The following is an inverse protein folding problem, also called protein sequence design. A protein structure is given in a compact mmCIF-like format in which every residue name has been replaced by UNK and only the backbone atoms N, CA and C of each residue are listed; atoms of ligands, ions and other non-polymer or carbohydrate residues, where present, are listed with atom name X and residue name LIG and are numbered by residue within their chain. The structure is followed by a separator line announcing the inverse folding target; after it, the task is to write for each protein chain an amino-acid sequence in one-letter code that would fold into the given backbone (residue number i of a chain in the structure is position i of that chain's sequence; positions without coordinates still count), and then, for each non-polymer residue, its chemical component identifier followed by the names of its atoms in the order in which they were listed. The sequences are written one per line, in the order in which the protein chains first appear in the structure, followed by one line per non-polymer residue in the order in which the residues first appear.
data_IF_251051150522
#
_entry.id   IF_251051150522
#
_cell.length_a   1.000
_cell.length_b   1.000
_cell.length_c   1.000
_cell.angle_alpha   90.00
_cell.angle_beta   90.00
_cell.angle_gamma   90.00
#
_symmetry.space_group_name_H-M   'P 1'
#
loop_
_entity.id
_entity.type
_entity.pdbx_description
1 polymer ?
#
# COMPACT_ATOMS: atom_id res chain seq x y z
N UNK A 1 -5.45 4.07 15.83
CA UNK A 1 -5.81 4.57 14.44
C UNK A 1 -5.97 3.54 12.61
N UNK A 2 -5.23 2.72 13.34
CA UNK A 2 -5.24 2.09 11.83
C UNK A 2 -6.77 1.00 11.90
N UNK A 3 -6.83 0.87 12.88
CA UNK A 3 -8.68 0.45 12.80
C UNK A 3 -9.73 1.03 11.99
N UNK A 4 -9.57 2.58 12.84
CA UNK A 4 -10.87 3.46 12.35
C UNK A 4 -10.76 3.55 10.80
N UNK A 5 -9.29 3.44 10.44
CA UNK A 5 -8.77 3.91 8.68
C UNK A 5 -9.87 2.18 8.14
N UNK A 6 -9.53 1.32 8.30
CA UNK A 6 -9.94 -0.12 8.16
C UNK A 6 -11.45 0.08 8.10
N UNK A 7 -12.31 0.67 8.80
CA UNK A 7 -13.52 0.58 9.12
C UNK A 7 -14.14 1.64 8.20
N UNK A 8 -13.53 2.86 8.09
CA UNK A 8 -14.59 3.96 7.42
C UNK A 8 -13.92 3.01 5.57
N UNK A 9 -12.94 2.44 5.00
CA UNK A 9 -12.41 2.12 4.27
C UNK A 9 -13.77 0.98 3.66
N UNK A 10 -13.76 -0.05 4.66
CA UNK A 10 -15.20 -1.31 4.10
C UNK A 10 -16.39 -0.49 4.01
N UNK A 11 -16.52 0.67 5.08
CA UNK A 11 -18.10 1.16 4.76
C UNK A 11 -18.09 1.68 3.59
N UNK A 12 -17.43 2.46 2.42
CA UNK A 12 -17.25 2.76 1.76
C UNK A 12 -17.23 1.75 0.36
N UNK A 13 -16.82 0.74 0.56
CA UNK A 13 -16.81 -0.56 -0.48
C UNK A 13 -18.18 -1.33 -0.09
N UNK A 14 -18.38 -1.28 1.03
CA UNK A 14 -20.05 -1.81 1.25
C UNK A 14 -20.99 -1.35 0.47
N UNK A 15 -20.69 0.08 0.27
CA UNK A 15 -21.47 1.35 -0.25
C UNK A 15 -21.83 1.16 -1.77
N UNK A 16 -20.62 0.66 -2.19
CA UNK A 16 -20.42 0.52 -3.80
C UNK A 16 -19.49 1.68 -4.18
N UNK A 17 -19.10 1.77 -3.43
CA UNK A 17 -17.55 2.93 -3.65
C UNK A 17 -16.83 2.32 -4.22
N UNK A 18 -15.53 3.15 -4.60
CA UNK A 18 -14.20 2.77 -4.89
C UNK A 18 -13.18 3.67 -4.20
N UNK A 19 -11.63 2.98 -4.02
CA UNK A 19 -11.24 3.70 -3.42
C UNK A 19 -9.85 3.95 -4.74
N UNK A 20 -9.50 5.63 -4.72
CA UNK A 20 -8.19 5.64 -5.68
C UNK A 20 -7.23 6.11 -4.14
N UNK A 21 -5.57 4.73 -4.33
CA UNK A 21 -4.70 5.61 -3.60
C UNK A 21 -3.91 7.27 -4.34
N UNK A 22 -3.90 6.87 -5.52
CA UNK A 22 -2.92 8.02 -6.05
C UNK A 22 -4.36 8.88 -6.47
N UNK A 23 -4.58 10.40 -6.18
CA UNK A 23 -5.22 11.38 -6.74
C UNK A 23 -4.72 11.57 -7.73
N UNK A 24 -5.06 11.53 -9.46
CA UNK A 24 -4.60 12.35 -10.59
C UNK A 24 -5.72 13.01 -10.98
N UNK A 25 -5.90 14.45 -11.23
CA UNK A 25 -6.35 15.04 -12.10
C UNK A 25 -7.08 14.33 -13.18
N UNK A 26 -8.44 14.12 -13.44
CA UNK A 26 -8.53 13.45 -14.72
C UNK A 26 -8.98 14.37 -15.83
N UNK A 27 -8.80 14.75 -16.75
CA UNK A 27 -9.16 15.53 -17.74
C UNK A 27 -10.81 16.50 -17.36
N UNK A 28 -10.50 17.63 -17.67
CA UNK A 28 -11.50 19.29 -17.12
C UNK A 28 -12.65 18.33 -17.02
N UNK A 29 -13.31 17.67 -17.92
CA UNK A 29 -14.42 17.16 -18.39
C UNK A 29 -15.25 16.59 -17.11
N UNK A 30 -14.56 15.72 -16.21
CA UNK A 30 -15.66 14.83 -15.28
C UNK A 30 -14.91 15.16 -13.59
N UNK A 31 -14.43 16.28 -13.27
CA UNK A 31 -14.03 16.20 -11.99
C UNK A 31 -14.74 15.93 -10.69
N UNK A 32 -16.21 15.71 -11.14
CA UNK A 32 -16.96 15.58 -9.63
C UNK A 32 -17.39 14.54 -9.08
N UNK A 33 -16.66 13.26 -10.21
CA UNK A 33 -16.83 12.55 -8.97
C UNK A 33 -15.38 11.38 -7.93
N UNK A 34 -14.67 12.46 -7.79
CA UNK A 34 -13.23 12.07 -6.79
C UNK A 34 -13.86 13.18 -5.64
N UNK A 35 -13.68 12.43 -4.46
CA UNK A 35 -13.88 13.34 -3.33
C UNK A 35 -12.22 12.79 -2.53
N UNK A 36 -11.89 13.75 -1.61
CA UNK A 36 -11.01 13.00 -0.43
C UNK A 36 -11.00 13.26 0.24
N UNK A 37 -10.83 12.30 1.27
CA UNK A 37 -11.77 12.35 2.66
C UNK A 37 -10.17 12.04 3.33
N UNK A 38 -10.30 12.85 4.50
CA UNK A 38 -9.00 12.59 5.49
C UNK A 38 -9.32 12.87 7.13
N UNK A 39 -8.88 12.33 7.69
CA UNK A 39 -8.87 12.60 8.98
C UNK A 39 -7.52 12.37 9.86
N UNK A 40 -6.91 13.71 9.87
CA UNK A 40 -6.30 13.84 10.61
C UNK A 40 -5.80 15.03 11.44
N UNK A 41 -5.47 15.37 12.09
CA UNK A 41 -4.57 16.84 12.77
C UNK A 41 -3.85 17.45 12.22
N UNK A 42 -2.65 16.85 11.77
CA UNK A 42 -1.94 17.19 11.19
C UNK A 42 -2.31 17.35 9.70
N UNK A 43 -0.89 17.89 8.75
CA UNK A 43 -1.38 18.10 6.88
C UNK A 43 -0.43 17.75 6.88
N UNK A 44 -0.20 16.32 6.09
CA UNK A 44 1.19 15.56 5.84
C UNK A 44 1.51 16.25 4.05
N UNK A 45 2.58 16.15 3.59
CA UNK A 45 2.66 16.95 2.60
C UNK A 45 2.48 16.61 1.36
N UNK A 46 1.93 15.04 1.12
CA UNK A 46 0.56 14.45 -0.09
C UNK A 46 -0.77 15.54 0.39
N UNK A 47 -1.08 16.03 1.38
CA UNK A 47 -2.47 16.59 1.73
C UNK A 47 -2.26 18.03 1.46
N UNK A 48 -0.87 18.53 1.65
CA UNK A 48 -0.77 19.91 1.16
C UNK A 48 -0.69 20.09 -0.13
N UNK A 49 -0.04 19.14 -1.02
CA UNK A 49 -0.13 19.36 -2.30
C UNK A 49 -1.01 19.23 -2.87
N UNK A 50 -2.11 18.71 -2.17
CA UNK A 50 -3.32 18.53 -2.92
C UNK A 50 -4.16 19.93 -2.46
N UNK A 51 -4.12 20.46 -1.39
CA UNK A 51 -4.74 21.67 -1.08
C UNK A 51 -4.29 22.71 -1.78
N UNK A 52 -2.90 22.54 -2.23
CA UNK A 52 -2.10 23.52 -3.06
C UNK A 52 -2.37 24.10 -4.44
N UNK A 53 -2.81 22.64 -4.80
CA UNK A 53 -3.25 22.55 -6.11
C UNK A 53 -4.82 22.96 -6.45
N UNK A 54 -5.63 23.25 -5.49
CA UNK A 54 -7.12 23.94 -5.05
C UNK A 54 -8.23 23.14 -6.14
N UNK A 55 -7.76 21.53 -6.63
CA UNK A 55 -8.27 21.05 -7.43
C UNK A 55 -9.70 20.49 -7.10
N UNK A 56 -9.67 19.85 -5.58
CA UNK A 56 -10.26 19.01 -4.99
C UNK A 56 -10.38 19.69 -3.41
N UNK A 57 -11.58 18.82 -3.08
CA UNK A 57 -12.16 19.48 -1.72
C UNK A 57 -11.79 18.30 -1.34
N UNK A 58 -11.79 18.41 0.47
CA UNK A 58 -11.07 17.45 1.28
C UNK A 58 -11.85 17.36 2.47
N UNK A 59 -13.02 16.46 2.84
CA UNK A 59 -13.79 16.22 3.69
C UNK A 59 -13.28 15.07 5.10
N UNK A 60 -14.29 15.47 5.95
CA UNK A 60 -13.95 15.00 7.13
C UNK A 60 -14.52 13.37 6.97
N UNK A 61 -14.26 12.43 7.54
CA UNK A 61 -14.91 10.83 7.53
C UNK A 61 -16.63 11.05 8.29
N UNK A 62 -16.73 12.38 8.53
CA UNK A 62 -18.19 12.74 9.47
C UNK A 62 -18.84 12.56 8.51
N UNK A 63 -18.89 13.38 6.97
CA UNK A 63 -19.31 13.06 5.79
C UNK A 63 -19.90 11.70 5.62
N UNK A 64 -18.77 10.64 5.14
CA UNK A 64 -19.41 9.28 5.00
C UNK A 64 -20.07 8.62 5.59
N UNK A 65 -19.66 8.83 7.35
CA UNK A 65 -21.01 8.39 8.31
C UNK A 65 -22.13 8.79 7.84
N UNK A 66 -22.68 10.09 7.83
CA UNK A 66 -24.10 10.74 7.79
C UNK A 66 -24.52 10.30 6.40
N UNK A 67 -23.82 10.05 5.22
CA UNK A 67 -23.91 9.91 4.38
C UNK A 67 -24.54 7.92 4.26
N UNK A 68 -23.54 7.18 4.86
CA UNK A 68 -23.93 6.09 5.05
C UNK A 68 -25.16 5.64 5.38
N UNK A 69 -25.47 6.52 7.12
CA UNK A 69 -26.64 6.46 7.98
C UNK A 69 -27.66 7.17 6.74
N UNK A 70 -27.67 7.97 6.25
CA UNK A 70 -28.49 8.17 5.29
C UNK A 70 -28.92 7.37 3.78
N UNK A 71 -28.44 6.34 3.61
CA UNK A 71 -28.41 5.46 3.01
C UNK A 71 -28.14 6.04 1.35
N UNK A 72 -27.57 7.64 0.99
CA UNK A 72 -27.66 8.48 0.16
C UNK A 72 -26.64 9.65 0.30
N UNK A 73 -26.15 10.19 -0.81
CA UNK A 73 -25.10 11.31 -0.63
C UNK A 73 -25.43 11.91 0.28
N UNK A 74 -24.84 12.41 1.63
CA UNK A 74 -25.23 13.50 2.25
C UNK A 74 -24.99 14.18 1.81
N UNK A 75 -25.84 15.79 1.79
CA UNK A 75 -25.52 17.20 1.65
C UNK A 75 -24.42 17.78 2.01
N UNK A 76 -23.33 18.74 1.33
CA UNK A 76 -22.56 19.51 1.44
C UNK A 76 -22.61 20.58 2.55
N UNK A 77 -22.13 20.03 3.73
CA UNK A 77 -22.47 21.20 4.98
C UNK A 77 -21.14 21.46 5.35
N UNK A 78 -20.70 22.84 5.82
CA UNK A 78 -19.87 23.77 6.34
C UNK A 78 -18.79 22.67 6.86
N UNK A 79 -19.86 22.36 7.83
CA UNK A 79 -19.14 20.87 9.10
C UNK A 79 -18.55 19.82 8.46
N UNK A 80 -18.70 19.68 7.03
CA UNK A 80 -18.24 18.15 6.99
C UNK A 80 -16.89 18.43 5.98
N UNK A 81 -16.64 19.67 6.04
CA UNK A 81 -15.28 19.62 5.30
C UNK A 81 -14.27 20.37 6.15
N UNK A 82 -13.13 19.41 5.53
CA UNK A 82 -11.30 20.27 5.92
C UNK A 82 -11.04 21.29 5.31
N UNK A 83 -10.75 21.27 4.07
CA UNK A 83 -10.26 22.25 3.20
C UNK A 83 -11.53 22.21 2.22
N UNK A 84 -11.91 23.40 1.62
CA UNK A 84 -12.85 23.95 0.60
C UNK A 84 -12.45 24.43 -0.68
N UNK A 85 -12.49 23.83 -1.64
CA UNK A 85 -11.47 24.72 -2.52
C UNK A 85 -12.35 26.30 -3.21
N UNK A 86 -11.33 27.21 -3.81
CA UNK A 86 -11.79 28.15 -4.27
C UNK A 86 -12.73 28.25 -5.14
N UNK A 87 -13.00 27.58 -6.17
CA UNK A 87 -14.20 27.41 -7.08
C UNK A 87 -15.20 27.45 -6.01
N UNK A 88 -15.46 26.27 -4.83
CA UNK A 88 -16.59 25.77 -4.35
C UNK A 88 -17.20 27.08 -3.60
N UNK A 89 -16.16 27.60 -2.68
CA UNK A 89 -16.19 28.10 -1.36
C UNK A 89 -17.18 29.58 -1.83
N UNK A 90 -17.21 29.89 -2.81
CA UNK A 90 -18.25 30.95 -3.18
C UNK A 90 -19.73 30.72 -3.58
N UNK A 91 -19.73 29.43 -4.02
CA UNK A 91 -20.97 28.69 -4.13
C UNK A 91 -21.49 28.11 -2.30
N UNK A 92 -21.20 28.48 -1.53
CA UNK A 92 -21.39 27.86 0.05
C UNK A 92 -21.85 29.08 1.18
N UNK A 93 -22.05 30.27 0.16
CA UNK A 93 -22.01 31.77 1.26
C UNK A 93 -23.38 31.72 0.98
N UNK A 94 -23.89 31.70 0.21
CA UNK A 94 -25.54 31.67 -0.10
C UNK A 94 -27.30 31.19 0.61
N UNK A 95 -26.11 29.71 1.32
CA UNK A 95 -27.11 29.09 1.94
C UNK A 95 -27.01 29.71 3.67
N UNK A 96 -26.66 30.54 3.82
CA UNK A 96 -26.29 31.15 5.24
C UNK A 96 -27.38 31.66 6.00
N UNK A 97 -28.66 31.83 5.09
CA UNK A 97 -29.48 32.34 5.60
C UNK A 97 -31.32 31.70 6.36
N UNK A 98 -31.07 31.74 7.20
CA UNK A 98 -32.65 31.18 7.30
C UNK A 98 -32.23 29.75 8.45
N UNK A 99 -32.31 29.95 9.95
CA UNK A 99 -32.68 29.61 11.34
C UNK A 99 -31.58 29.27 12.18
N UNK A 100 -31.13 30.26 13.01
CA UNK A 100 -31.38 30.54 14.40
C UNK A 100 -31.04 31.33 15.42
N UNK A 101 -31.47 32.16 16.00
CA UNK A 101 -31.57 32.66 17.25
C UNK A 101 -31.75 32.07 18.15
N UNK A 102 -30.30 31.39 18.76
CA UNK A 102 -31.06 30.84 19.88
C UNK A 102 -29.40 31.29 20.55
N UNK A 103 -29.60 31.95 21.81
CA UNK A 103 -28.53 32.60 22.81
C UNK A 103 -27.65 31.81 23.23
N UNK A 104 -26.61 31.77 22.76
CA UNK A 104 -25.34 31.21 23.09
C UNK A 104 -24.54 31.88 23.74
N UNK A 105 -23.66 32.42 25.72
CA UNK A 105 -23.60 32.58 26.53
C UNK A 105 -21.57 32.41 25.82
N UNK A 106 -21.22 33.87 26.51
CA UNK A 106 -19.93 33.62 26.51
C UNK A 106 -18.74 32.39 26.50
N UNK A 107 -17.88 32.52 25.82
CA UNK A 107 -16.77 31.39 25.94
C UNK A 107 -15.88 32.30 25.05
N UNK A 108 -15.02 33.65 25.43
CA UNK A 108 -14.03 34.15 25.34
C UNK A 108 -12.77 33.69 25.05
N UNK A 109 -12.47 33.28 24.11
CA UNK A 109 -10.59 32.84 23.69
C UNK A 109 -9.91 33.42 23.35
N UNK A 110 -9.59 34.10 23.29
CA UNK A 110 -8.43 35.02 22.91
C UNK A 110 -7.24 34.10 22.11
N UNK A 111 -7.42 34.62 21.12
CA UNK A 111 -6.14 33.73 20.16
C UNK A 111 -5.39 35.29 19.49
N UNK A 112 -4.04 35.45 20.27
CA UNK A 112 -2.96 36.71 19.96
C UNK A 112 -2.47 36.41 18.43
N UNK A 113 -2.79 37.77 18.20
CA UNK A 113 -2.01 38.23 16.87
C UNK A 113 -0.48 37.43 17.48
N UNK A 114 -0.13 36.51 16.63
CA UNK A 114 1.01 35.80 15.91
C UNK A 114 1.51 36.00 14.71
N UNK A 115 2.50 37.44 14.82
CA UNK A 115 3.07 37.32 14.01
C UNK A 115 4.04 36.60 12.69
N UNK A 116 4.00 36.56 11.55
CA UNK A 116 4.57 35.47 11.24
C UNK A 116 5.93 36.18 10.72
N UNK A 117 7.10 35.71 11.60
CA UNK A 117 8.10 36.19 10.49
C UNK A 117 8.32 35.34 9.89
N UNK A 118 8.46 35.77 8.26
CA UNK A 118 8.84 35.12 7.00
C UNK A 118 10.24 34.45 7.37
N UNK A 119 10.00 32.91 7.69
CA UNK A 119 11.38 32.54 7.60
C UNK A 119 11.61 31.79 6.21
N UNK A 120 12.36 32.02 5.17
CA UNK A 120 12.70 31.88 4.05
C UNK A 120 13.29 30.61 4.25
N UNK A 121 11.91 29.14 3.72
CA UNK A 121 12.16 27.82 3.58
C UNK A 121 12.94 27.53 2.49
N UNK A 122 14.12 27.15 2.84
CA UNK A 122 15.34 26.70 1.59
C UNK A 122 14.22 25.21 0.82
N UNK A 123 14.38 25.57 -0.80
CA UNK A 123 13.82 24.50 -1.41
C UNK A 123 14.68 23.42 -1.46
N UNK A 124 14.52 22.53 -0.61
CA UNK A 124 15.20 20.98 -0.54
C UNK A 124 14.40 20.14 -1.16
N UNK A 125 14.46 20.73 -2.99
CA UNK A 125 14.79 20.12 -3.66
C UNK A 125 13.89 18.47 -3.95
N UNK A 126 12.58 18.37 -4.14
CA UNK A 126 11.71 16.72 -4.46
C UNK A 126 12.55 16.36 -6.10
N UNK A 127 13.80 16.30 -5.19
CA UNK A 127 14.74 15.32 -6.64
C UNK A 127 13.99 13.67 -6.50
N UNK A 128 13.35 13.32 -5.78
CA UNK A 128 12.87 11.82 -5.57
C UNK A 128 12.11 11.41 -7.39
N UNK A 129 11.87 12.26 -8.24
CA UNK A 129 10.87 11.71 -9.34
C UNK A 129 11.79 12.13 -10.82
N UNK A 130 13.28 12.85 -10.74
CA UNK A 130 13.60 12.97 -11.58
C UNK A 130 14.50 11.12 -12.13
N UNK A 131 13.60 10.67 -13.20
CA UNK A 131 14.22 9.58 -13.39
C UNK A 131 15.86 10.08 -14.41
N UNK A 132 16.91 10.04 -13.77
CA UNK A 132 18.69 10.30 -14.51
C UNK A 132 18.00 9.72 -16.05
N UNK A 133 17.62 10.53 -17.10
CA UNK A 133 18.18 9.84 -18.67
C UNK A 133 19.63 9.42 -18.41
N UNK A 134 20.08 8.35 -17.99
CA UNK A 134 21.45 7.79 -17.95
C UNK A 134 22.20 7.53 -19.41
N UNK A 135 22.45 8.43 -20.48
CA UNK A 135 22.62 8.25 -21.71
C UNK A 135 23.73 6.80 -21.91
N UNK A 136 23.50 6.13 -22.71
CA UNK A 136 24.36 4.37 -22.88
C UNK A 136 25.64 5.03 -23.04
N UNK A 137 26.58 4.69 -21.72
CA UNK A 137 27.93 4.49 -21.96
C UNK A 137 28.63 4.03 -22.73
N UNK A 138 28.71 3.77 -24.15
CA UNK A 138 29.43 2.43 -24.91
C UNK A 138 30.89 2.34 -24.31
N UNK A 139 30.78 1.47 -23.51
CA UNK A 139 32.03 0.72 -22.74
C UNK A 139 32.63 -0.37 -23.75
N UNK A 140 33.54 0.05 -24.71
CA UNK A 140 34.67 -0.67 -25.36
C UNK A 140 34.98 -2.23 -24.55
N UNK A 141 35.15 -3.29 -25.53
CA UNK A 141 35.51 -4.66 -25.20
C UNK A 141 36.36 -4.77 -24.35
N UNK A 142 36.31 -5.56 -23.44
CA UNK A 142 37.49 -6.41 -22.66
C UNK A 142 36.94 -7.92 -23.22
N UNK A 143 37.43 -8.47 -24.06
CA UNK A 143 37.78 -10.08 -24.53
C UNK A 143 38.46 -10.35 -23.18
N UNK A 144 37.96 -10.77 -22.50
CA UNK A 144 38.99 -11.66 -21.00
C UNK A 144 38.24 -13.43 -21.71
N UNK A 145 38.94 -14.35 -22.20
CA UNK A 145 38.79 -15.49 -22.23
C UNK A 145 39.58 -16.06 -20.97
N UNK A 146 38.61 -16.71 -20.18
CA UNK A 146 39.44 -17.74 -19.15
C UNK A 146 38.47 -18.83 -19.58
N UNK A 147 39.34 -20.02 -20.41
CA UNK A 147 39.46 -21.53 -20.42
C UNK A 147 39.65 -22.07 -19.10
N UNK A 148 39.12 -22.65 -18.09
CA UNK A 148 39.21 -23.46 -16.91
C UNK A 148 38.74 -24.54 -17.00
N UNK A 149 39.18 -25.69 -16.80
CA UNK A 149 38.90 -27.08 -17.17
C UNK A 149 38.22 -27.37 -15.83
N UNK A 150 37.52 -28.95 -16.36
CA UNK A 150 36.73 -30.37 -15.88
C UNK A 150 37.38 -30.36 -14.39
N UNK A 151 36.24 -30.28 -14.01
CA UNK A 151 36.38 -30.70 -12.48
C UNK A 151 34.94 -32.26 -12.25
N UNK A 152 35.54 -33.08 -13.01
CA UNK A 152 34.78 -34.19 -12.46
C UNK A 152 34.18 -34.84 -11.22
N UNK A 153 33.30 -34.68 -10.59
CA UNK A 153 33.09 -34.96 -8.97
C UNK A 153 31.95 -36.26 -9.08
N UNK A 154 32.21 -37.16 -9.10
CA UNK A 154 31.36 -38.24 -8.99
C UNK A 154 31.38 -38.35 -7.53
N UNK A 155 30.01 -38.37 -6.47
CA UNK A 155 29.99 -38.36 -5.36
C UNK A 155 28.72 -39.07 -5.37
N UNK A 156 28.37 -40.41 -5.55
CA UNK A 156 28.26 -41.88 -4.84
C UNK A 156 27.29 -41.67 -3.44
N UNK A 157 26.07 -42.15 -3.97
CA UNK A 157 25.31 -42.90 -3.29
C UNK A 157 25.45 -42.82 -1.72
N UNK A 158 23.98 -42.00 -1.31
CA UNK A 158 23.57 -42.37 0.12
C UNK A 158 21.82 -42.68 0.03
N UNK A 159 21.86 -44.01 0.04
CA UNK A 159 21.11 -44.35 1.15
C UNK A 159 19.41 -43.81 1.22
N UNK A 160 18.98 -44.19 1.23
CA UNK A 160 17.15 -43.63 1.49
C UNK A 160 16.79 -43.70 2.54
N UNK A 161 15.90 -43.22 3.34
CA UNK A 161 14.59 -43.79 4.04
C UNK A 161 13.61 -42.72 4.04
N UNK A 162 12.57 -43.44 4.70
CA UNK A 162 10.92 -43.17 4.57
C UNK A 162 9.87 -41.85 3.60
N UNK A 163 9.63 -41.97 2.47
CA UNK A 163 8.45 -41.38 1.95
C UNK A 163 7.29 -41.30 2.60
N UNK A 164 7.19 -40.17 3.74
CA UNK A 164 6.10 -39.79 4.30
C UNK A 164 5.16 -39.30 2.81
N UNK A 165 4.00 -39.85 2.82
CA UNK A 165 3.03 -39.72 1.56
C UNK A 165 1.87 -38.85 2.59
N UNK A 166 2.47 -37.32 2.04
CA UNK A 166 1.53 -36.17 2.62
C UNK A 166 0.76 -36.42 1.52
N UNK A 167 -0.28 -36.60 1.60
CA UNK A 167 -1.38 -36.93 0.06
C UNK A 167 -2.03 -35.55 0.16
N UNK A 168 -1.31 -34.72 -1.28
CA UNK A 168 -1.20 -33.12 -1.71
C UNK A 168 -2.81 -33.75 -2.30
N UNK A 169 -3.45 -32.35 -1.50
CA UNK A 169 -5.26 -32.27 -1.51
C UNK A 169 -5.04 -31.26 -2.44
N UNK A 170 -4.54 -31.03 -3.57
CA UNK A 170 -4.15 -29.98 -3.93
C UNK A 170 -5.57 -29.46 -5.50
N UNK A 171 -5.93 -31.20 -5.63
CA UNK A 171 -7.16 -30.30 -6.99
C UNK A 171 -8.74 -30.10 -6.34
N UNK A 172 -8.67 -29.82 -5.12
CA UNK A 172 -10.05 -29.29 -4.96
C UNK A 172 -10.56 -27.57 -5.74
N UNK A 173 -10.97 -27.82 -7.02
CA UNK A 173 -11.15 -26.73 -7.44
C UNK A 173 -12.20 -25.80 -6.86
N UNK A 174 -11.69 -24.74 -6.35
CA UNK A 174 -12.33 -23.81 -4.82
C UNK A 174 -13.65 -22.99 -6.01
N UNK A 175 -14.60 -23.17 -5.58
CA UNK A 175 -16.05 -22.58 -6.40
C UNK A 175 -15.95 -21.31 -5.49
N UNK A 176 -15.96 -20.18 -6.02
CA UNK A 176 -16.12 -19.07 -5.13
C UNK A 176 -17.59 -18.91 -4.98
N UNK A 177 -18.04 -18.63 -4.19
CA UNK A 177 -19.09 -18.35 -3.18
C UNK A 177 -20.57 -18.73 -3.64
N UNK A 178 -21.13 -20.27 -3.87
CA UNK A 178 -22.20 -20.25 -4.01
C UNK A 178 -23.02 -21.31 -3.94
N UNK A 179 -21.97 -21.50 -2.00
CA UNK A 179 -22.92 -22.10 -1.24
C UNK A 179 -23.56 -21.56 -0.13
N UNK A 180 -24.72 -20.94 0.40
CA UNK A 180 -25.31 -20.16 1.54
C UNK A 180 -24.36 -20.57 3.10
N UNK A 181 -23.60 -20.93 3.05
CA UNK A 181 -22.12 -21.41 4.33
C UNK A 181 -21.53 -20.92 3.61
N UNK A 182 -20.87 -19.73 2.52
CA UNK A 182 -19.82 -19.74 2.47
C UNK A 182 -20.18 -17.89 2.74
N UNK A 183 -20.74 -17.22 3.36
CA UNK A 183 -20.44 -15.98 4.03
C UNK A 183 -19.58 -16.09 5.12
N UNK A 184 -19.32 -16.84 5.38
CA UNK A 184 -18.46 -17.05 7.10
C UNK A 184 -16.54 -16.85 6.81
N UNK A 185 -16.15 -16.18 6.06
CA UNK A 185 -14.73 -16.12 6.11
C UNK A 185 -14.16 -16.93 7.57
N UNK A 186 -13.52 -18.05 7.52
CA UNK A 186 -12.36 -18.36 8.56
C UNK A 186 -11.05 -17.68 8.68
N UNK A 187 -11.99 -16.98 9.85
CA UNK A 187 -10.78 -15.88 10.49
C UNK A 187 -9.47 -16.57 10.74
N UNK A 188 -9.52 -17.67 10.69
CA UNK A 188 -7.92 -18.49 11.35
C UNK A 188 -7.47 -18.55 10.00
N UNK A 189 -8.05 -18.78 8.71
CA UNK A 189 -7.19 -19.03 7.40
C UNK A 189 -7.53 -17.68 6.39
N UNK A 190 -7.44 -17.12 6.59
CA UNK A 190 -7.51 -15.41 6.28
C UNK A 190 -6.66 -15.60 4.47
N UNK A 191 -6.03 -16.14 4.81
CA UNK A 191 -4.75 -16.39 3.11
C UNK A 191 -4.72 -17.63 2.63
N UNK A 192 -5.55 -18.43 2.78
CA UNK A 192 -5.84 -19.77 2.24
C UNK A 192 -5.72 -19.59 0.56
N UNK A 193 -6.32 -18.37 -0.02
CA UNK A 193 -5.92 -18.03 -1.53
C UNK A 193 -4.71 -17.27 -1.57
N UNK A 194 -4.30 -16.75 -0.86
CA UNK A 194 -3.05 -15.98 -1.02
C UNK A 194 -1.74 -16.71 -1.17
N UNK A 195 -0.76 -16.01 -2.73
CA UNK A 195 0.45 -16.85 -2.82
C UNK A 195 1.01 -15.24 -2.45
N UNK A 196 2.20 -15.59 -1.79
CA UNK A 196 3.12 -14.98 -1.13
C UNK A 196 4.37 -14.97 -1.50
N UNK A 197 5.38 -13.72 -2.61
CA UNK A 197 6.51 -13.86 -2.37
C UNK A 197 7.75 -13.16 -1.43
N UNK A 198 8.37 -13.66 -0.36
CA UNK A 198 9.21 -12.95 0.30
C UNK A 198 10.68 -12.42 -0.01
N UNK A 199 10.39 -10.86 -0.60
CA UNK A 199 12.29 -10.19 -0.83
C UNK A 199 12.97 -10.62 0.03
N UNK A 200 13.39 -11.68 0.92
CA UNK A 200 14.65 -11.80 1.44
C UNK A 200 15.92 -11.54 0.52
N UNK A 201 16.93 -11.03 1.39
CA UNK A 201 18.43 -10.70 0.57
C UNK A 201 18.47 -12.02 0.09
N UNK A 202 18.24 -13.23 0.55
CA UNK A 202 18.95 -15.04 0.55
C UNK A 202 17.91 -15.17 -1.01
N UNK A 203 16.64 -14.77 -1.10
CA UNK A 203 16.20 -14.91 -1.97
C UNK A 203 16.10 -13.80 -3.16
N UNK A 204 16.87 -12.82 -3.12
CA UNK A 204 17.36 -11.93 -4.23
C UNK A 204 18.69 -12.06 -4.66
N UNK A 205 19.30 -12.77 -3.78
CA UNK A 205 20.53 -13.50 -4.33
C UNK A 205 20.45 -14.59 -5.40
N UNK A 206 19.45 -15.43 -4.95
CA UNK A 206 18.74 -16.53 -5.89
C UNK A 206 18.21 -16.04 -6.90
N UNK A 207 18.04 -14.79 -7.04
CA UNK A 207 17.35 -14.36 -8.33
C UNK A 207 18.27 -13.36 -9.13
N UNK A 208 19.27 -13.12 -8.29
CA UNK A 208 20.39 -12.34 -9.44
C UNK A 208 20.37 -10.69 -9.10
N UNK A 209 19.49 -10.70 -8.24
CA UNK A 209 19.20 -9.46 -7.74
C UNK A 209 20.10 -8.56 -6.62
N UNK A 210 20.59 -7.50 -6.86
CA UNK A 210 21.76 -6.67 -6.33
C UNK A 210 20.99 -6.66 -4.73
N UNK A 211 21.72 -7.02 -3.96
CA UNK A 211 22.31 -6.74 -2.72
C UNK A 211 23.33 -5.84 -1.67
N UNK A 212 23.20 -4.55 -1.75
CA UNK A 212 24.15 -3.46 -1.47
C UNK A 212 24.37 -3.28 -0.27
N UNK A 213 23.43 -4.11 0.75
CA UNK A 213 23.08 -3.69 2.17
C UNK A 213 24.90 -4.59 2.99
N UNK A 214 24.27 -4.07 4.17
CA UNK A 214 25.68 -4.29 5.14
C UNK A 214 25.30 -5.85 5.60
N UNK A 215 25.97 -6.87 6.17
CA UNK A 215 25.81 -8.27 6.63
C UNK A 215 24.60 -7.80 7.26
N UNK A 216 24.93 -7.35 8.95
CA UNK A 216 24.20 -7.10 10.06
C UNK A 216 22.42 -7.09 9.30
N UNK A 217 22.49 -5.78 8.59
CA UNK A 217 20.88 -5.42 8.04
C UNK A 217 20.33 -6.66 7.61
N UNK A 218 21.15 -7.62 6.57
CA UNK A 218 20.65 -8.70 6.19
C UNK A 218 20.31 -9.65 6.95
N UNK A 219 21.13 -9.87 8.15
CA UNK A 219 20.68 -11.36 9.33
C UNK A 219 19.48 -10.69 9.59
N UNK A 220 19.21 -9.61 10.28
CA UNK A 220 18.39 -8.95 10.93
C UNK A 220 17.02 -8.93 10.26
N UNK A 221 17.06 -8.82 8.77
CA UNK A 221 15.56 -8.96 7.45
C UNK A 221 15.54 -10.20 7.54
N UNK A 222 16.39 -11.16 7.42
CA UNK A 222 15.84 -12.70 7.05
C UNK A 222 15.40 -13.52 8.57
N UNK A 223 15.69 -12.35 9.59
CA UNK A 223 14.95 -13.03 10.88
C UNK A 223 13.72 -12.40 11.14
N UNK A 224 13.56 -11.43 10.49
CA UNK A 224 12.15 -10.63 10.48
C UNK A 224 11.03 -11.54 9.36
N UNK A 225 12.01 -11.92 8.24
CA UNK A 225 11.01 -12.37 7.29
C UNK A 225 10.82 -13.79 7.63
N UNK A 226 11.73 -14.59 8.71
CA UNK A 226 11.38 -15.65 8.79
C UNK A 226 9.95 -16.19 9.74
N UNK A 227 10.16 -15.34 10.83
CA UNK A 227 9.02 -15.34 11.79
C UNK A 227 7.68 -14.87 10.73
N UNK A 228 7.77 -13.56 9.69
CA UNK A 228 6.96 -13.55 8.69
C UNK A 228 6.06 -15.01 7.90
N UNK A 229 7.09 -15.39 7.62
CA UNK A 229 7.02 -16.62 6.83
C UNK A 229 6.36 -17.68 7.53
N UNK A 230 6.31 -17.72 9.20
CA UNK A 230 5.42 -18.98 10.30
C UNK A 230 4.08 -18.45 10.19
N UNK A 231 4.16 -16.90 10.20
CA UNK A 231 2.69 -16.18 10.21
C UNK A 231 1.58 -16.53 9.21
N UNK A 232 2.16 -16.33 8.14
CA UNK A 232 1.64 -16.55 6.55
C UNK A 232 1.24 -18.29 6.39
N UNK A 233 2.13 -18.81 6.83
CA UNK A 233 1.78 -20.41 7.01
C UNK A 233 1.00 -20.70 7.71
N UNK A 234 0.95 -20.26 9.10
CA UNK A 234 -0.33 -20.58 10.08
C UNK A 234 -1.59 -20.07 10.05
N UNK A 235 -1.48 -18.90 8.97
CA UNK A 235 -2.98 -18.39 8.91
C UNK A 235 -3.42 -18.89 6.93
N UNK A 236 -2.74 -20.17 6.37
CA UNK A 236 -2.98 -20.92 5.55
C UNK A 236 -2.50 -20.15 4.42
N UNK A 237 -1.63 -19.43 4.11
CA UNK A 237 -0.84 -18.75 3.67
C UNK A 237 -0.06 -19.39 2.55
N UNK A 238 0.56 -19.51 1.22
CA UNK A 238 1.10 -20.42 0.49
C UNK A 238 2.53 -19.31 0.37
N UNK A 239 4.09 -19.33 0.64
CA UNK A 239 5.09 -19.08 -0.26
C UNK A 239 5.69 -19.57 -1.02
N UNK A 240 5.79 -18.83 -2.42
CA UNK A 240 5.59 -19.48 -3.33
C UNK A 240 7.05 -18.47 -4.32
N UNK A 241 8.04 -18.79 -5.66
CA UNK A 241 8.79 -18.94 -6.00
C UNK A 241 8.53 -17.50 -6.42
N UNK A 242 9.58 -16.22 -7.17
CA UNK A 242 9.20 -15.15 -7.54
C UNK A 242 8.68 -15.18 -9.32
N UNK A 243 8.87 -16.74 -9.64
CA UNK A 243 8.32 -16.93 -11.22
C UNK A 243 7.48 -17.70 -11.17
N UNK A 244 7.10 -17.89 -10.21
CA UNK A 244 5.53 -18.90 -10.13
C UNK A 244 4.06 -18.30 -10.12
N UNK A 245 3.64 -18.56 -11.28
CA UNK A 245 2.55 -17.90 -12.33
C UNK A 245 1.14 -17.90 -10.99
N UNK A 246 1.08 -18.64 -9.95
CA UNK A 246 0.41 -18.33 -8.96
C UNK A 246 0.47 -17.22 -8.16
N UNK A 247 1.88 -16.48 -7.99
CA UNK A 247 2.07 -15.16 -7.60
C UNK A 247 0.86 -14.39 -7.05
N UNK A 248 0.23 -13.97 -6.12
CA UNK A 248 -0.51 -12.75 -5.77
C UNK A 248 0.19 -11.58 -5.67
N UNK A 249 1.00 -11.59 -4.27
CA UNK A 249 1.55 -10.85 -3.59
C UNK A 249 3.09 -10.85 -3.16
N UNK A 250 3.70 -9.70 -2.96
CA UNK A 250 4.89 -9.53 -2.85
C UNK A 250 5.06 -8.68 -2.01
N UNK A 251 6.07 -8.91 -0.65
CA UNK A 251 6.40 -8.38 0.22
C UNK A 251 8.07 -8.31 0.35
N UNK A 252 8.27 -6.63 0.96
CA UNK A 252 9.82 -6.22 0.92
C UNK A 252 9.85 -5.20 2.30
N UNK A 253 10.79 -5.07 3.06
CA UNK A 253 11.19 -5.03 3.85
C UNK A 253 11.24 -2.74 3.31
N UNK A 254 10.74 -2.18 4.60
CA UNK A 254 10.62 -0.71 4.08
C UNK A 254 11.67 -0.31 3.45
N UNK A 255 13.07 -0.94 4.79
CA UNK A 255 14.04 -0.72 4.44
C UNK A 255 14.94 -0.98 3.14
N UNK A 256 14.17 -1.46 2.41
CA UNK A 256 14.75 -1.83 0.97
C UNK A 256 14.23 -1.73 -0.03
N UNK A 257 14.38 -0.36 -0.43
CA UNK A 257 13.60 0.31 -2.13
C UNK A 257 14.59 0.01 -3.12
N UNK A 258 15.89 -0.41 -3.02
CA UNK A 258 16.64 -0.82 -4.03
C UNK A 258 16.03 -2.16 -5.29
N UNK A 259 15.36 -2.68 -4.43
CA UNK A 259 14.64 -3.90 -5.44
C UNK A 259 13.47 -3.61 -6.05
N UNK A 260 13.01 -2.63 -5.29
CA UNK A 260 11.56 -2.22 -5.76
C UNK A 260 11.34 -2.15 -7.18
N UNK A 261 11.82 -1.49 -7.94
CA UNK A 261 12.11 -1.07 -9.19
C UNK A 261 11.94 -2.00 -10.01
N UNK A 262 13.00 -2.82 -9.77
CA UNK A 262 13.57 -4.28 -10.39
C UNK A 262 11.91 -5.56 -10.32
N UNK A 263 11.73 -6.02 -9.16
CA UNK A 263 10.33 -6.53 -8.83
C UNK A 263 8.94 -5.72 -9.72
N UNK A 264 9.12 -4.37 -9.37
CA UNK A 264 8.16 -3.67 -10.24
C UNK A 264 8.32 -4.31 -11.69
N UNK A 265 9.77 -4.07 -12.51
CA UNK A 265 10.05 -4.33 -13.82
C UNK A 265 9.81 -5.36 -14.21
N UNK A 266 9.76 -6.59 -13.42
CA UNK A 266 9.89 -8.05 -13.75
C UNK A 266 8.34 -8.41 -13.83
N UNK A 267 7.19 -7.85 -12.98
CA UNK A 267 6.15 -8.01 -12.95
C UNK A 267 5.31 -7.76 -14.01
N UNK A 268 5.63 -6.28 -14.37
CA UNK A 268 5.30 -6.05 -15.21
C UNK A 268 5.39 -6.78 -16.59
N UNK A 269 6.49 -7.24 -16.55
CA UNK A 269 7.05 -7.89 -17.94
C UNK A 269 6.15 -9.61 -17.83
N UNK A 270 5.54 -9.63 -17.25
CA UNK A 270 5.03 -11.13 -17.06
C UNK A 270 3.64 -11.06 -17.80
N UNK A 271 3.37 -11.60 -19.04
CA UNK A 271 2.01 -11.96 -19.72
C UNK A 271 1.16 -12.63 -18.78
N UNK A 272 0.19 -12.06 -17.53
CA UNK A 272 -0.49 -12.49 -16.74
C UNK A 272 -1.75 -11.68 -17.18
N UNK A 273 -2.52 -12.31 -17.23
CA UNK A 273 -4.19 -11.24 -17.94
C UNK A 273 -4.80 -11.27 -16.55
N UNK A 274 -4.55 -11.08 -15.32
CA UNK A 274 -5.43 -10.80 -14.13
C UNK A 274 -4.80 -10.47 -12.99
N UNK A 275 -3.30 -9.85 -12.91
CA UNK A 275 -2.48 -9.94 -11.46
C UNK A 275 -2.96 -8.16 -11.28
N UNK A 276 -3.74 -7.97 -10.25
CA UNK A 276 -3.77 -6.71 -9.26
C UNK A 276 -2.40 -7.25 -8.27
N UNK A 277 -1.54 -6.79 -9.02
CA UNK A 277 -0.28 -6.70 -7.15
C UNK A 277 -0.68 -5.89 -6.61
N UNK A 278 -0.95 -6.48 -5.23
CA UNK A 278 -0.57 -5.33 -3.67
C UNK A 278 0.77 -5.65 -3.06
N UNK A 279 1.19 -4.58 -3.22
CA UNK A 279 2.69 -3.99 -2.88
C UNK A 279 2.15 -4.08 -1.06
N UNK A 280 2.93 -4.64 -0.09
CA UNK A 280 1.96 -5.46 1.54
C UNK A 280 3.85 -4.29 2.09
N UNK A 281 3.76 -3.06 2.67
CA UNK A 281 4.54 -2.79 3.61
C UNK A 281 4.78 -3.56 4.68
N UNK A 282 5.65 -4.31 5.26
CA UNK A 282 5.59 -4.61 6.44
C UNK A 282 6.04 -3.81 7.69
N UNK A 283 4.89 -3.35 8.61
CA UNK A 283 4.94 -2.75 10.30
C UNK A 283 4.72 -4.09 10.79
N UNK A 284 4.36 -5.14 10.65
CA UNK A 284 4.13 -6.40 11.74
C UNK A 284 4.60 -6.80 12.35
N UNK A 285 5.93 -6.25 12.96
CA UNK A 285 6.93 -6.53 13.75
C UNK A 285 5.82 -5.95 15.16
N UNK A 286 5.18 -4.93 15.31
CA UNK A 286 4.60 -4.08 16.14
C UNK A 286 3.52 -4.82 16.43
N UNK A 287 3.11 -5.90 16.17
CA UNK A 287 1.88 -6.93 16.58
C UNK A 287 1.94 -7.39 17.94
N UNK A 288 2.89 -7.94 18.44
CA UNK A 288 3.04 -8.39 19.64
C UNK A 288 3.03 -7.32 20.93
N UNK A 289 1.96 -7.05 21.38
CA UNK A 289 1.65 -6.36 22.48
C UNK A 289 0.71 -7.44 23.73
N UNK A 290 0.81 -7.89 24.42
CA UNK A 290 0.67 -9.14 25.03
C UNK A 290 -0.55 -7.72 25.83
N UNK A 291 -1.78 -8.42 26.31
CA UNK A 291 -2.66 -7.46 26.97
C UNK A 291 -2.54 -8.06 28.62
#
# INVERSE_FOLDING_TARGET
MFHAKLILFYSIIANGGKQAVIVVPKHEDEPEALVVVYDGFTTPSDVQAVINKEVFDIFKPSWVKDSVALRRKAPFKKKHFFYVSSSRSRKLEDDQDEDMDMDNDESRSQTEDVEVKEEQKQELHADWFKAEETEPVLLDGNKSDSETEDDDSENEDVVGEAEADVEDDSDKAVKMGESEGAMEYDQDHIFKHLFFYLDSPENAVRHEMASKKKQEQQQEINQSFSELKSLIVEHGGRVVNLNDPTLTHIVFDKRDTTRRLELIKRERSRPSSDASLFLIFSKLASMRQPC
#
